data_IF_067084723507
#
_entry.id   IF_067084723507
#
_cell.length_a   1.000
_cell.length_b   1.000
_cell.length_c   1.000
_cell.angle_alpha   90.00
_cell.angle_beta   90.00
_cell.angle_gamma   90.00
#
_symmetry.space_group_name_H-M   'P 1'
#
loop_
_entity.id
_entity.type
_entity.pdbx_description
1 polymer ?
#
# COMPACT_ATOMS: atom_id res chain seq x y z
N UNK A 1 17.71 -48.31 18.29
CA UNK A 1 18.11 -47.99 17.08
C UNK A 1 17.11 -47.42 15.90
N UNK A 2 17.71 -47.12 15.58
CA UNK A 2 16.81 -46.12 14.49
C UNK A 2 15.85 -45.16 14.57
N UNK A 3 16.23 -43.69 14.89
CA UNK A 3 15.53 -42.37 15.21
C UNK A 3 16.91 -41.64 14.01
N UNK A 4 16.80 -41.62 12.97
CA UNK A 4 17.81 -40.55 11.93
C UNK A 4 17.19 -41.34 10.72
N UNK A 5 16.23 -41.38 10.24
CA UNK A 5 16.25 -41.35 8.95
C UNK A 5 15.26 -40.81 7.90
N UNK A 6 15.38 -40.06 7.28
CA UNK A 6 14.87 -38.97 6.19
C UNK A 6 14.89 -37.47 6.78
N UNK A 7 16.01 -36.82 6.82
CA UNK A 7 16.69 -35.21 6.11
C UNK A 7 15.95 -35.23 4.51
N UNK A 8 14.46 -34.99 4.91
CA UNK A 8 13.75 -34.54 3.46
C UNK A 8 14.73 -33.23 2.52
N UNK A 9 14.97 -33.77 1.86
CA UNK A 9 15.89 -32.66 0.75
C UNK A 9 15.12 -31.23 0.80
N UNK A 10 15.41 -30.63 1.73
CA UNK A 10 14.61 -29.16 0.87
C UNK A 10 15.48 -28.70 0.02
N UNK A 11 14.41 -28.65 -0.89
CA UNK A 11 14.65 -28.17 -2.55
C UNK A 11 14.58 -26.06 -2.42
N UNK A 12 15.64 -25.77 -2.21
CA UNK A 12 15.48 -24.27 -2.74
C UNK A 12 15.28 -23.93 -3.49
N UNK A 13 14.28 -23.19 -3.91
CA UNK A 13 13.82 -22.31 -5.20
C UNK A 13 14.59 -20.80 -4.61
N UNK A 14 15.13 -20.05 -5.54
CA UNK A 14 15.54 -18.90 -5.23
C UNK A 14 14.65 -18.01 -6.79
N UNK A 15 14.24 -17.00 -6.03
CA UNK A 15 13.06 -16.32 -6.53
C UNK A 15 14.20 -14.72 -6.61
N UNK A 16 13.91 -13.83 -8.08
CA UNK A 16 14.15 -12.49 -8.02
C UNK A 16 13.96 -11.49 -7.11
N UNK A 17 14.64 -10.81 -6.78
CA UNK A 17 14.07 -9.61 -6.13
C UNK A 17 13.24 -8.50 -6.80
N UNK A 18 12.16 -8.37 -7.05
CA UNK A 18 11.57 -7.47 -7.99
C UNK A 18 11.41 -6.44 -7.40
N UNK A 19 11.69 -6.14 -6.36
CA UNK A 19 11.64 -4.52 -5.60
C UNK A 19 12.17 -3.49 -6.70
N UNK A 20 11.23 -2.39 -6.90
CA UNK A 20 11.55 -1.09 -6.93
C UNK A 20 11.51 0.55 -6.60
N UNK A 21 12.35 0.63 -6.23
CA UNK A 21 12.01 2.07 -5.12
C UNK A 21 11.20 2.56 -5.61
N UNK A 22 9.93 3.37 -5.21
CA UNK A 22 8.87 4.28 -4.92
C UNK A 22 9.89 5.52 -5.87
N UNK A 23 9.06 6.22 -6.81
CA UNK A 23 9.59 7.62 -7.31
C UNK A 23 8.77 8.07 -6.86
N UNK A 24 8.85 9.45 -6.92
CA UNK A 24 7.84 10.71 -6.07
C UNK A 24 6.93 11.55 -7.45
N UNK A 25 5.61 11.49 -6.71
CA UNK A 25 4.63 11.67 -7.86
C UNK A 25 4.80 13.39 -7.53
N UNK A 26 3.51 14.34 -8.47
CA UNK A 26 2.73 14.76 -8.02
C UNK A 26 1.77 14.70 -7.20
N UNK A 27 1.35 15.86 -6.05
CA UNK A 27 0.76 15.56 -5.24
C UNK A 27 1.23 14.84 -4.23
N UNK A 28 2.19 14.26 -3.79
CA UNK A 28 2.84 13.36 -2.81
C UNK A 28 3.10 14.73 -1.64
N UNK A 29 3.27 14.76 -0.65
CA UNK A 29 3.58 15.01 0.39
C UNK A 29 4.95 14.49 0.71
N UNK A 30 6.22 15.36 0.92
CA UNK A 30 7.51 15.14 1.20
C UNK A 30 7.97 15.85 2.29
N UNK A 31 9.10 15.51 3.03
CA UNK A 31 9.12 16.10 4.57
C UNK A 31 10.47 16.06 3.99
N UNK A 32 11.30 17.95 4.10
CA UNK A 32 12.56 17.55 3.68
C UNK A 32 13.02 18.68 5.31
N UNK A 33 13.69 18.26 6.00
CA UNK A 33 14.55 18.69 7.22
C UNK A 33 16.43 19.17 6.51
N UNK A 34 16.60 20.31 6.94
CA UNK A 34 17.89 20.98 6.55
C UNK A 34 18.73 21.10 7.72
N UNK A 35 19.52 20.59 8.13
CA UNK A 35 20.68 21.15 9.04
C UNK A 35 22.08 21.16 8.88
N UNK A 36 22.76 21.91 9.56
CA UNK A 36 23.58 22.55 9.06
C UNK A 36 24.10 23.61 9.95
N UNK A 37 25.51 24.48 9.78
CA UNK A 37 26.52 25.18 10.75
C UNK A 37 25.62 26.94 10.63
N UNK A 38 24.26 26.57 9.62
CA UNK A 38 24.23 28.36 9.66
C UNK A 38 22.61 28.50 10.02
N UNK A 39 22.85 28.81 10.98
CA UNK A 39 21.28 28.89 12.00
C UNK A 39 20.33 29.23 11.02
N UNK A 40 20.36 30.83 10.82
CA UNK A 40 19.47 31.02 9.43
C UNK A 40 19.52 31.25 8.53
N UNK A 41 20.36 30.05 7.74
CA UNK A 41 20.06 29.64 6.32
C UNK A 41 19.02 28.29 6.53
N UNK A 42 19.01 27.41 7.77
CA UNK A 42 18.33 26.60 8.15
C UNK A 42 16.61 27.07 8.47
N UNK A 43 16.77 28.07 9.62
CA UNK A 43 15.16 28.58 10.00
C UNK A 43 14.29 29.05 8.42
N UNK A 44 15.17 29.73 7.32
CA UNK A 44 14.45 30.68 6.15
C UNK A 44 14.17 28.89 5.66
N UNK A 45 15.01 28.13 5.43
CA UNK A 45 14.47 26.65 4.71
C UNK A 45 13.76 25.67 4.87
N UNK A 46 13.43 25.31 6.74
CA UNK A 46 12.86 24.91 7.41
C UNK A 46 11.59 25.55 7.72
N UNK A 47 11.84 26.39 7.93
CA UNK A 47 10.43 27.88 9.15
C UNK A 47 9.60 27.74 8.46
N UNK A 48 9.69 28.57 6.81
CA UNK A 48 8.30 29.40 6.12
C UNK A 48 7.81 28.71 4.65
N UNK A 49 8.74 27.54 3.98
CA UNK A 49 8.78 27.38 2.44
C UNK A 49 7.89 26.33 2.11
N UNK A 50 6.93 26.32 3.17
CA UNK A 50 5.66 25.36 2.70
C UNK A 50 4.49 26.23 2.94
N UNK A 51 3.71 25.88 1.70
CA UNK A 51 2.33 26.52 2.31
C UNK A 51 1.68 25.53 3.60
N UNK A 52 1.37 25.79 4.78
CA UNK A 52 1.29 25.26 5.75
C UNK A 52 -0.31 24.89 5.35
N UNK A 53 -0.60 23.69 5.12
CA UNK A 53 -1.92 22.95 4.75
C UNK A 53 -2.30 22.89 6.05
N UNK A 54 -2.46 24.56 7.22
CA UNK A 54 -3.37 25.07 7.82
C UNK A 54 -4.76 23.57 8.27
N UNK A 55 -5.04 23.20 7.15
CA UNK A 55 -6.24 22.63 6.90
C UNK A 55 -6.44 20.57 7.12
N UNK A 56 -5.56 20.48 7.42
CA UNK A 56 -5.48 19.00 8.22
C UNK A 56 -5.74 18.88 9.12
N UNK A 57 -6.84 19.36 9.67
CA UNK A 57 -7.41 19.07 10.86
C UNK A 57 -6.53 17.96 12.49
N UNK A 58 -6.48 19.41 13.03
CA UNK A 58 -6.48 18.55 14.61
C UNK A 58 -7.10 17.54 15.13
N UNK A 59 -6.49 16.24 14.86
CA UNK A 59 -6.73 15.03 15.47
C UNK A 59 -5.59 14.18 15.57
N UNK A 60 -5.16 14.73 17.12
CA UNK A 60 -4.13 13.61 18.00
C UNK A 60 -3.30 13.83 17.08
N UNK A 61 -2.12 13.85 17.96
CA UNK A 61 -0.89 13.36 17.73
C UNK A 61 0.37 14.28 16.71
N UNK A 62 0.60 15.35 17.07
CA UNK A 62 2.35 15.42 16.55
C UNK A 62 2.38 16.97 15.74
N UNK A 63 2.58 17.77 15.25
CA UNK A 63 3.14 19.07 14.91
C UNK A 63 4.69 18.39 13.93
N UNK A 64 4.92 17.72 13.86
CA UNK A 64 6.34 16.36 13.20
C UNK A 64 5.65 16.13 11.49
N UNK A 65 4.40 16.48 11.25
CA UNK A 65 4.07 15.31 10.05
C UNK A 65 3.73 16.55 9.07
N UNK A 66 4.19 17.81 8.90
CA UNK A 66 3.81 19.10 8.10
C UNK A 66 5.08 18.68 7.19
N UNK A 67 4.63 17.84 5.90
CA UNK A 67 5.17 17.93 4.81
C UNK A 67 5.10 19.25 3.42
N UNK A 68 5.79 19.29 2.49
CA UNK A 68 5.53 19.80 1.12
C UNK A 68 5.12 19.41 -0.13
N UNK A 69 3.36 19.85 -0.18
CA UNK A 69 3.44 19.40 -1.31
C UNK A 69 3.91 19.58 -2.58
N UNK A 70 4.64 18.20 -3.66
CA UNK A 70 5.06 18.57 -4.77
C UNK A 70 3.79 18.83 -5.48
N UNK A 71 3.90 20.34 -6.48
CA UNK A 71 2.99 20.67 -7.51
C UNK A 71 2.41 20.01 -8.63
N UNK A 72 1.89 20.67 -9.19
CA UNK A 72 1.09 20.50 -10.39
C UNK A 72 2.09 20.15 -11.60
N UNK A 73 3.38 20.81 -11.67
CA UNK A 73 4.21 20.76 -12.40
C UNK A 73 5.56 19.78 -11.54
N UNK A 74 5.94 19.11 -10.65
CA UNK A 74 6.34 18.13 -10.22
C UNK A 74 7.19 18.96 -9.29
N UNK A 75 7.33 20.06 -8.61
CA UNK A 75 8.44 20.92 -8.26
C UNK A 75 8.31 21.06 -6.70
N UNK A 76 9.24 21.09 -5.96
CA UNK A 76 9.07 21.92 -4.58
C UNK A 76 9.68 23.01 -4.59
N UNK A 77 9.38 23.82 -3.84
CA UNK A 77 9.35 25.37 -3.89
C UNK A 77 10.06 25.57 -2.19
N UNK A 78 11.56 26.14 -2.47
CA UNK A 78 12.17 26.53 -1.03
C UNK A 78 12.49 28.25 -1.47
N UNK A 79 12.65 29.03 0.18
CA UNK A 79 13.16 29.74 -0.26
C UNK A 79 14.99 29.53 -0.65
N UNK A 80 15.35 30.75 -1.10
CA UNK A 80 17.15 30.47 -1.45
C UNK A 80 17.61 29.54 -2.26
N UNK A 81 16.73 28.88 -2.48
CA UNK A 81 17.24 27.48 -3.45
C UNK A 81 16.05 27.75 -4.94
N UNK A 82 15.01 27.94 -4.56
CA UNK A 82 13.44 28.25 -5.64
C UNK A 82 13.30 26.79 -5.91
N UNK A 83 12.79 26.17 -7.20
CA UNK A 83 12.05 25.33 -7.68
C UNK A 83 12.96 24.15 -8.01
N UNK A 84 12.65 23.05 -6.92
CA UNK A 84 13.24 22.03 -7.15
C UNK A 84 12.56 20.67 -8.18
N UNK A 85 13.15 19.89 -9.05
CA UNK A 85 12.02 19.13 -9.77
C UNK A 85 12.48 17.90 -8.88
N UNK A 86 11.04 17.41 -8.26
CA UNK A 86 10.95 16.09 -7.17
C UNK A 86 10.19 14.95 -7.81
N UNK A 87 9.27 14.99 -8.92
CA UNK A 87 8.62 14.21 -9.49
C UNK A 87 9.95 13.70 -10.51
N UNK A 88 9.42 12.09 -10.07
CA UNK A 88 10.28 11.28 -10.90
C UNK A 88 11.42 10.74 -10.55
N UNK A 89 11.75 11.19 -9.43
CA UNK A 89 12.98 11.16 -8.39
C UNK A 89 12.75 10.04 -7.17
N UNK A 90 13.61 9.19 -7.05
CA UNK A 90 13.47 8.43 -5.69
C UNK A 90 13.62 9.72 -4.65
N UNK A 91 13.61 9.15 -2.98
CA UNK A 91 13.69 9.61 -1.65
C UNK A 91 15.07 10.08 -1.57
N UNK A 92 16.10 9.42 -2.31
CA UNK A 92 17.34 9.65 -1.96
C UNK A 92 18.25 10.40 -3.24
N UNK A 93 17.61 10.10 -4.57
CA UNK A 93 17.67 11.25 -5.56
C UNK A 93 17.63 12.69 -5.38
N UNK A 94 16.40 13.02 -4.86
CA UNK A 94 15.88 13.75 -3.97
C UNK A 94 16.83 14.33 -3.12
N UNK A 95 17.14 13.85 -1.78
CA UNK A 95 17.90 14.43 -1.32
C UNK A 95 19.44 14.94 -1.18
N UNK A 96 19.54 13.74 -2.32
CA UNK A 96 21.02 14.69 -3.09
C UNK A 96 21.17 15.61 -4.04
N UNK A 97 20.59 15.54 -4.79
CA UNK A 97 20.08 17.10 -5.26
C UNK A 97 19.89 18.13 -4.56
N UNK A 98 19.08 18.43 -3.60
CA UNK A 98 18.87 19.30 -2.36
C UNK A 98 19.89 19.63 -1.76
N UNK A 99 21.16 18.57 -1.69
CA UNK A 99 22.23 18.45 -1.25
C UNK A 99 22.88 19.03 -1.34
N UNK A 100 23.13 19.19 -2.78
CA UNK A 100 24.19 20.05 -3.79
C UNK A 100 23.56 21.31 -3.88
N UNK A 101 22.31 21.89 -3.80
CA UNK A 101 21.71 22.98 -4.03
C UNK A 101 22.06 23.84 -2.87
N UNK A 102 22.25 23.17 -1.63
CA UNK A 102 22.28 23.98 -0.09
C UNK A 102 23.75 23.83 -0.38
N UNK A 103 24.60 23.45 -0.50
CA UNK A 103 26.05 23.32 -0.62
C UNK A 103 26.71 24.46 -0.33
N UNK A 104 26.30 25.11 -1.49
CA UNK A 104 27.11 26.69 -1.98
C UNK A 104 26.78 27.74 -0.57
N UNK A 105 25.73 27.62 -0.06
CA UNK A 105 24.81 28.44 0.79
C UNK A 105 24.77 28.23 2.25
N UNK A 106 25.19 26.87 2.71
CA UNK A 106 25.44 26.18 4.06
C UNK A 106 26.46 25.45 4.33
N UNK A 107 27.64 25.73 5.26
CA UNK A 107 28.25 25.20 5.42
C UNK A 107 27.42 23.88 6.43
N UNK A 108 28.80 22.37 6.29
CA UNK A 108 28.60 21.47 6.69
C UNK A 108 26.91 20.79 6.59
N UNK A 109 26.54 21.21 5.32
CA UNK A 109 25.00 20.78 4.99
C UNK A 109 24.62 18.90 5.65
N UNK A 110 23.09 19.24 6.09
CA UNK A 110 22.86 17.62 6.07
C UNK A 110 21.67 18.31 5.76
N UNK A 111 20.87 17.57 4.52
CA UNK A 111 19.61 17.09 4.09
C UNK A 111 18.91 15.51 4.58
N UNK A 112 18.13 15.90 5.40
CA UNK A 112 16.74 14.68 5.55
C UNK A 112 15.46 14.82 4.40
N UNK A 113 15.15 13.86 3.99
CA UNK A 113 14.19 13.30 3.06
C UNK A 113 13.41 12.52 3.63
N UNK A 114 12.26 12.64 3.84
CA UNK A 114 10.92 11.73 4.23
C UNK A 114 9.77 11.59 3.89
N UNK A 115 9.44 10.75 3.14
CA UNK A 115 7.96 11.15 2.78
C UNK A 115 6.96 10.37 3.47
N UNK A 116 5.82 10.92 3.90
CA UNK A 116 4.46 10.16 5.06
C UNK A 116 4.06 8.67 4.20
N UNK A 117 4.19 8.22 5.47
CA UNK A 117 3.74 6.68 5.26
C UNK A 117 2.57 6.97 4.49
N UNK A 118 2.50 5.81 3.41
CA UNK A 118 1.05 6.00 2.55
C UNK A 118 1.24 4.08 2.69
N UNK A 119 -0.51 4.01 2.14
CA UNK A 119 -0.76 3.16 2.55
C UNK A 119 -1.63 2.13 0.77
N UNK A 120 -1.80 0.92 1.07
CA UNK A 120 -2.63 0.34 -0.25
C UNK A 120 -3.92 0.05 0.47
N UNK A 121 -4.94 -0.20 -0.38
CA UNK A 121 -5.97 -0.73 -0.04
C UNK A 121 -6.30 -1.78 -0.64
N UNK A 122 -6.77 -3.11 0.60
CA UNK A 122 -7.06 -4.62 0.54
C UNK A 122 -8.51 -5.03 0.71
N UNK A 123 -9.18 -5.13 0.04
CA UNK A 123 -10.72 -5.32 -0.45
C UNK A 123 -10.81 -7.09 -0.57
N UNK A 124 -11.92 -6.69 -0.89
CA UNK A 124 -12.89 -8.23 -0.93
C UNK A 124 -12.56 -9.34 -0.07
N UNK A 125 -12.58 -11.01 -0.24
CA UNK A 125 -12.16 -11.80 0.42
C UNK A 125 -11.38 -12.01 1.76
N UNK A 126 -10.60 -10.70 2.57
CA UNK A 126 -10.09 -10.86 3.75
C UNK A 126 -10.87 -10.51 5.03
N UNK A 127 -10.10 -11.20 6.19
CA UNK A 127 -10.95 -11.10 7.17
C UNK A 127 -11.60 -9.56 7.92
N UNK A 128 -10.46 -8.07 7.42
CA UNK A 128 -11.05 -7.27 7.58
C UNK A 128 -10.29 -6.19 6.46
N UNK A 129 -11.13 -6.09 5.06
CA UNK A 129 -10.73 -5.21 4.36
C UNK A 129 -10.67 -4.04 5.24
N UNK A 130 -9.77 -3.18 4.93
CA UNK A 130 -8.85 -2.14 5.65
C UNK A 130 -7.86 -1.05 4.27
N UNK A 131 -7.28 -0.32 4.38
CA UNK A 131 -6.44 0.55 4.22
C UNK A 131 -4.87 -0.33 4.80
N UNK A 132 -3.88 -0.45 4.61
CA UNK A 132 -3.17 -1.13 4.75
C UNK A 132 -1.74 -0.03 4.84
N UNK A 133 -1.49 0.77 5.84
CA UNK A 133 -0.07 1.44 5.90
C UNK A 133 1.64 0.64 5.27
N UNK A 134 1.69 0.93 4.78
CA UNK A 134 3.47 0.31 4.14
C UNK A 134 4.43 0.94 5.36
N UNK A 135 4.57 -0.01 6.57
CA UNK A 135 5.37 0.29 7.58
C UNK A 135 7.00 0.76 6.88
N UNK A 136 7.54 -0.35 5.71
CA UNK A 136 8.60 -0.89 5.76
C UNK A 136 8.42 -0.65 4.07
N UNK A 137 9.65 0.30 3.78
CA UNK A 137 9.86 0.30 2.38
C UNK A 137 9.48 -0.92 1.73
N UNK A 138 10.26 -2.24 2.06
CA UNK A 138 9.94 -3.17 0.92
C UNK A 138 9.03 -4.48 2.06
N UNK A 139 7.56 -3.89 2.10
CA UNK A 139 6.37 -4.40 2.63
C UNK A 139 5.66 -5.58 1.57
N UNK A 140 5.97 -6.64 1.88
CA UNK A 140 5.61 -7.72 0.40
C UNK A 140 4.10 -8.17 0.72
N UNK A 141 3.45 -8.47 -0.50
CA UNK A 141 2.24 -8.74 -0.49
C UNK A 141 1.74 -9.85 0.77
N UNK A 142 2.63 -11.00 1.23
CA UNK A 142 1.95 -11.96 2.08
C UNK A 142 2.00 -10.95 3.37
N UNK A 143 3.36 -9.90 3.98
CA UNK A 143 3.03 -9.19 4.83
C UNK A 143 1.77 -8.49 5.13
N UNK A 144 1.45 -7.58 3.79
CA UNK A 144 0.30 -6.83 4.09
C UNK A 144 -0.77 -7.68 4.53
N UNK A 145 -1.16 -9.12 4.05
CA UNK A 145 -2.21 -10.16 4.27
C UNK A 145 -2.34 -10.32 5.36
N UNK A 146 -1.48 -10.72 6.21
CA UNK A 146 -1.33 -10.85 7.66
C UNK A 146 -2.03 -9.64 8.36
N UNK A 147 -1.46 -7.97 7.94
CA UNK A 147 -1.95 -7.12 8.34
C UNK A 147 -3.51 -7.13 8.35
N UNK A 148 -4.08 -7.46 7.48
CA UNK A 148 -5.54 -7.71 7.30
C UNK A 148 -6.43 -8.87 8.08
N UNK A 149 -5.55 -9.91 8.42
CA UNK A 149 -5.97 -10.97 9.34
C UNK A 149 -6.10 -12.17 8.38
N UNK A 150 -5.15 -12.18 6.96
CA UNK A 150 -5.06 -13.03 6.22
C UNK A 150 -6.50 -13.12 5.32
N UNK A 151 -6.78 -14.18 4.58
CA UNK A 151 -7.48 -14.50 3.01
C UNK A 151 -8.65 -15.38 4.31
N UNK A 152 -9.94 -15.03 3.42
CA UNK A 152 -11.30 -16.15 4.37
C UNK A 152 -11.28 -17.33 3.61
N UNK A 153 -11.85 -18.68 4.29
CA UNK A 153 -11.87 -19.62 3.14
C UNK A 153 -12.47 -19.48 1.72
N UNK A 154 -12.95 -18.97 1.65
CA UNK A 154 -13.70 -18.20 0.47
C UNK A 154 -13.07 -17.19 -0.28
N UNK A 155 -11.93 -17.09 -0.47
CA UNK A 155 -11.13 -16.25 -1.26
C UNK A 155 -10.32 -17.35 -2.37
N UNK A 156 -10.46 -16.32 -3.31
CA UNK A 156 -9.85 -16.88 -4.94
C UNK A 156 -8.80 -16.61 -4.69
N UNK A 157 -7.66 -17.02 -4.29
CA UNK A 157 -6.23 -16.56 -4.10
C UNK A 157 -5.60 -17.41 -5.10
N UNK A 158 -6.29 -17.74 -6.28
CA UNK A 158 -5.62 -18.22 -7.86
C UNK A 158 -6.17 -16.57 -8.77
N UNK A 159 -6.90 -15.94 -8.63
CA UNK A 159 -6.92 -14.85 -9.11
C UNK A 159 -7.56 -13.33 -8.59
N UNK A 160 -6.19 -13.25 -7.68
CA UNK A 160 -5.55 -11.74 -7.00
C UNK A 160 -5.31 -10.98 -8.15
N UNK A 161 -6.02 -10.15 -7.56
CA UNK A 161 -5.80 -8.79 -8.53
C UNK A 161 -5.18 -7.50 -7.63
N UNK A 162 -4.28 -6.81 -8.83
CA UNK A 162 -3.80 -5.78 -8.21
C UNK A 162 -3.25 -4.85 -9.37
N UNK A 163 -4.30 -3.56 -8.83
CA UNK A 163 -4.76 -2.46 -9.70
C UNK A 163 -3.73 -1.37 -9.03
N UNK A 164 -3.06 -0.94 -10.10
CA UNK A 164 -2.11 0.59 -9.90
C UNK A 164 -2.45 1.35 -11.19
N UNK A 165 -1.94 2.49 -10.49
CA UNK A 165 -1.96 3.65 -11.73
C UNK A 165 -0.60 4.33 -11.47
N UNK A 166 0.24 4.41 -12.76
CA UNK A 166 1.38 4.28 -13.11
C UNK A 166 1.50 6.28 -12.99
N UNK A 167 2.56 6.93 -12.99
CA UNK A 167 2.99 8.44 -13.05
C UNK A 167 2.43 9.05 -14.27
N UNK A 168 2.23 8.33 -15.48
CA UNK A 168 1.76 8.81 -16.65
C UNK A 168 0.58 8.73 -17.04
N UNK A 169 -0.21 7.96 -15.84
CA UNK A 169 -1.99 8.09 -15.98
C UNK A 169 -2.50 6.81 -16.57
N UNK A 170 -1.43 5.93 -16.79
CA UNK A 170 -1.73 4.46 -17.25
C UNK A 170 -2.04 3.75 -16.28
N UNK A 171 -2.89 2.21 -16.35
CA UNK A 171 -3.25 2.43 -15.27
C UNK A 171 -3.23 0.58 -15.77
N UNK A 172 -2.86 0.04 -14.81
CA UNK A 172 -2.59 -1.12 -14.78
C UNK A 172 -3.40 -2.55 -13.93
N UNK A 173 -3.82 -3.78 -14.28
CA UNK A 173 -4.44 -4.57 -13.55
C UNK A 173 -3.52 -6.25 -13.80
N UNK A 174 -3.19 -6.29 -12.91
CA UNK A 174 -2.50 -7.50 -13.02
C UNK A 174 -3.31 -8.29 -12.02
N UNK A 175 -2.64 -9.77 -12.71
CA UNK A 175 -3.19 -10.89 -11.83
C UNK A 175 -2.55 -11.69 -11.21
N UNK A 176 -2.50 -12.23 -10.07
CA UNK A 176 -1.46 -13.41 -9.29
C UNK A 176 -2.20 -14.15 -8.96
N UNK A 177 -1.45 -15.16 -9.26
CA UNK A 177 -2.05 -16.85 -8.77
C UNK A 177 -1.29 -16.83 -7.25
N UNK A 178 -1.69 -16.98 -6.26
CA UNK A 178 -1.02 -16.98 -5.23
C UNK A 178 -0.76 -18.83 -4.46
N UNK A 179 -0.63 -19.42 -5.52
CA UNK A 179 -0.72 -21.12 -5.33
C UNK A 179 0.47 -21.26 -6.40
N UNK A 180 0.86 -20.64 -7.57
CA UNK A 180 1.45 -20.49 -8.05
C UNK A 180 3.33 -19.52 -7.58
N UNK A 181 4.38 -20.40 -7.06
CA UNK A 181 5.36 -19.58 -6.45
C UNK A 181 6.11 -18.92 -7.02
N UNK A 182 5.35 -18.94 -8.75
CA UNK A 182 5.84 -17.65 -9.83
C UNK A 182 5.71 -16.50 -9.57
N UNK A 183 4.55 -16.14 -8.72
CA UNK A 183 4.10 -14.51 -7.98
C UNK A 183 4.97 -14.16 -7.39
N UNK A 184 6.14 -15.03 -6.35
CA UNK A 184 7.04 -14.37 -5.79
C UNK A 184 7.96 -13.70 -6.69
N UNK A 185 7.81 -14.03 -7.88
CA UNK A 185 9.20 -13.08 -8.91
C UNK A 185 8.60 -12.28 -9.45
N UNK A 186 6.76 -11.81 -9.08
CA UNK A 186 6.08 -10.76 -9.84
C UNK A 186 6.59 -8.97 -9.11
N UNK A 187 6.52 -8.27 -9.97
CA UNK A 187 6.92 -6.72 -9.85
C UNK A 187 5.90 -6.27 -8.90
N UNK A 188 4.47 -7.57 -8.54
CA UNK A 188 3.66 -6.73 -7.67
C UNK A 188 3.72 -7.66 -6.33
N UNK A 189 4.76 -8.46 -6.36
CA UNK A 189 4.61 -8.87 -4.94
C UNK A 189 4.84 -8.38 -4.08
N UNK A 190 5.79 -6.84 -3.88
CA UNK A 190 5.80 -5.98 -4.02
C UNK A 190 5.26 -4.75 -3.81
N UNK A 191 3.77 -4.39 -3.02
CA UNK A 191 2.94 -3.50 -3.66
C UNK A 191 3.71 -2.22 -3.58
N UNK A 192 2.96 -0.90 -4.46
CA UNK A 192 3.88 0.19 -4.27
C UNK A 192 2.33 0.90 -3.44
N UNK A 193 2.79 2.59 -3.02
CA UNK A 193 1.64 2.96 -2.37
C UNK A 193 0.87 3.29 -2.98
N UNK A 194 -0.33 3.38 -2.97
CA UNK A 194 -1.68 3.47 -3.43
C UNK A 194 -2.57 2.22 -4.01
N UNK A 195 -1.64 1.20 -4.49
CA UNK A 195 -2.15 -0.24 -5.15
C UNK A 195 -3.29 -0.45 -4.61
N UNK A 196 -4.10 -1.38 -5.02
CA UNK A 196 -5.49 -1.79 -4.56
C UNK A 196 -5.20 -3.33 -4.68
N UNK A 197 -5.50 -3.85 -3.86
CA UNK A 197 -5.04 -5.28 -3.67
C UNK A 197 -6.45 -5.93 -3.84
N UNK A 198 -7.09 -6.46 -4.48
CA UNK A 198 -8.24 -7.05 -4.81
C UNK A 198 -8.25 -8.65 -4.75
N UNK A 199 -8.80 -9.56 -3.44
CA UNK A 199 -8.90 -10.78 -3.47
C UNK A 199 -10.97 -10.92 -4.16
N UNK A 200 -11.12 -11.75 -5.14
CA UNK A 200 -12.35 -12.62 -5.22
C UNK A 200 -12.67 -13.38 -4.79
N UNK A 201 -13.82 -13.73 -4.26
CA UNK A 201 -14.46 -14.85 -3.91
C UNK A 201 -14.73 -16.01 -5.20
N UNK A 202 -14.62 -17.27 -4.09
CA UNK A 202 -14.87 -18.16 -5.38
C UNK A 202 -16.54 -18.45 -5.42
N UNK A 203 -17.03 -18.86 -6.44
CA UNK A 203 -18.08 -19.37 -6.77
C UNK A 203 -19.00 -20.02 -5.82
N UNK A 204 -18.25 -20.68 -4.79
CA UNK A 204 -19.35 -21.73 -3.92
C UNK A 204 -19.52 -20.31 -2.85
N UNK A 205 -18.92 -19.59 -2.83
CA UNK A 205 -20.10 -18.73 -1.34
C UNK A 205 -20.81 -18.28 -1.99
N UNK A 206 -21.35 -17.81 -3.28
CA UNK A 206 -22.74 -17.08 -4.10
C UNK A 206 -23.52 -18.20 -3.37
N UNK A 207 -23.34 -19.15 -4.30
CA UNK A 207 -24.34 -20.33 -3.86
C UNK A 207 -24.51 -20.89 -2.61
N UNK A 208 -23.80 -20.68 -1.42
CA UNK A 208 -23.81 -20.82 -0.09
C UNK A 208 -24.98 -19.82 0.55
N UNK A 209 -25.11 -18.23 -0.19
CA UNK A 209 -25.82 -17.44 0.13
C UNK A 209 -26.88 -17.52 0.05
N UNK A 210 -27.23 -18.00 -1.38
CA UNK A 210 -28.29 -18.16 -2.22
C UNK A 210 -28.53 -19.04 -0.66
N UNK A 211 -28.38 -20.34 -0.82
CA UNK A 211 -29.60 -21.35 -0.02
C UNK A 211 -29.08 -20.92 1.50
N UNK A 212 -28.81 -20.20 2.18
CA UNK A 212 -28.97 -19.30 3.52
C UNK A 212 -30.33 -18.62 3.36
N UNK A 213 -29.85 -17.87 2.03
CA UNK A 213 -31.00 -16.97 1.74
C UNK A 213 -32.52 -17.61 1.54
N UNK A 214 -32.45 -18.36 1.09
CA UNK A 214 -34.42 -19.34 0.38
C UNK A 214 -34.53 -20.50 1.59
N UNK A 215 -33.48 -21.43 2.21
CA UNK A 215 -33.77 -22.05 3.05
C UNK A 215 -35.47 -21.92 3.96
N UNK A 216 -35.44 -20.42 4.84
CA UNK A 216 -36.50 -20.49 5.60
C UNK A 216 -37.66 -20.18 5.01
N UNK A 217 -37.77 -19.92 3.25
CA UNK A 217 -38.48 -19.84 2.65
C UNK A 217 -39.04 -21.25 2.11
N UNK A 218 -38.17 -22.15 1.92
CA UNK A 218 -38.49 -23.69 1.42
C UNK A 218 -39.43 -24.27 2.71
N UNK A 219 -38.96 -24.04 3.83
CA UNK A 219 -39.05 -24.73 5.61
C UNK A 219 -40.55 -23.97 5.37
N UNK A 220 -41.10 -23.15 5.23
CA UNK A 220 -42.06 -22.41 5.18
C UNK A 220 -43.04 -22.70 4.01
N UNK A 221 -42.71 -23.28 2.70
CA UNK A 221 -43.76 -23.73 1.56
C UNK A 221 -44.02 -25.08 2.57
N UNK A 222 -42.91 -26.41 2.78
CA UNK A 222 -43.38 -27.28 3.08
C UNK A 222 -44.04 -27.49 3.95
N UNK A 223 -43.75 -26.66 5.50
CA UNK A 223 -44.72 -26.48 5.98
C UNK A 223 -46.48 -26.13 6.25
N UNK A 224 -46.48 -25.50 5.20
CA UNK A 224 -48.24 -24.72 4.39
C UNK A 224 -48.58 -26.29 3.93
N UNK A 225 -47.76 -26.53 2.92
CA UNK A 225 -48.25 -27.73 2.21
C UNK A 225 -48.76 -29.20 3.04
N UNK A 226 -47.64 -29.22 3.93
CA UNK A 226 -47.98 -30.30 4.82
C UNK A 226 -49.32 -30.30 5.42
N UNK A 227 -49.43 -29.02 6.24
CA UNK A 227 -51.01 -28.34 6.88
C UNK A 227 -51.73 -28.49 5.65
N UNK A 228 -51.89 -28.23 4.74
CA UNK A 228 -53.17 -28.56 3.78
C UNK A 228 -53.31 -29.42 3.27
N UNK A 229 -52.56 -30.54 3.21
CA UNK A 229 -52.49 -32.20 3.19
C UNK A 229 -53.16 -32.77 4.18
N UNK A 230 -52.55 -32.42 5.57
CA UNK A 230 -53.41 -32.62 6.74
C UNK A 230 -54.98 -32.51 7.29
N UNK A 231 -54.75 -31.44 6.30
CA UNK A 231 -56.86 -30.82 6.55
C UNK A 231 -57.64 -31.39 5.48
N UNK A 232 -57.08 -31.66 4.24
CA UNK A 232 -58.13 -32.27 3.08
C UNK A 232 -58.05 -34.01 3.32
N UNK A 233 -57.56 -34.48 4.26
CA UNK A 233 -57.41 -35.63 4.93
C UNK A 233 -58.38 -36.29 5.98
#
# INVERSE_FOLDING_TARGET
GGYMDSAKTVTLKTYPFPYEEPLIKRYDIVRVKFAGASVEVMELLNGNGGIQLETVNKVGEGADQIGQQVDKDGHLNYPLIGKVKAEGLTKDQLRQKLLEMVAPIMKDPYVFVDMPRRGISVLGEVAKPSGVLLVRERTNLLEVLTQVGSVTEYADVENVKVYRENMDGTRILAHLNMKDTSFLSSPFFYPKPDDVVYIPAIKQKLVKNFGQMYAPIATIVLAVTTLIVTLLR
#
